data_IF_869904245672
#
_entry.id   IF_869904245672
#
_cell.length_a   1.000
_cell.length_b   1.000
_cell.length_c   1.000
_cell.angle_alpha   90.00
_cell.angle_beta   90.00
_cell.angle_gamma   90.00
#
_symmetry.space_group_name_H-M   'P 1'
#
loop_
_entity.id
_entity.type
_entity.pdbx_description
1 polymer ?
#
# COMPACT_ATOMS: atom_id res chain seq x y z
N UNK A 1 3.72 9.79 5.63
CA UNK A 1 3.12 8.83 6.78
C UNK A 1 2.38 9.09 7.90
N UNK A 2 2.49 10.12 8.67
CA UNK A 2 0.88 10.42 9.49
C UNK A 2 -0.41 10.58 8.69
N UNK A 3 -0.67 10.71 7.95
CA UNK A 3 -2.00 10.39 6.96
C UNK A 3 -2.13 9.25 7.07
N UNK A 4 -1.46 7.96 6.42
CA UNK A 4 -1.85 6.87 6.44
C UNK A 4 -2.06 5.83 7.65
N UNK A 5 -1.12 6.25 8.76
CA UNK A 5 -1.06 5.71 10.28
C UNK A 5 -2.41 6.30 10.83
N UNK A 6 -3.02 7.24 10.60
CA UNK A 6 -4.71 7.47 11.26
C UNK A 6 -5.65 6.66 10.85
N UNK A 7 -5.42 5.96 9.57
CA UNK A 7 -6.30 5.28 8.87
C UNK A 7 -6.26 3.92 8.98
N UNK A 8 -5.21 2.94 8.84
CA UNK A 8 -3.84 1.63 8.74
C UNK A 8 -3.49 1.36 10.21
N UNK A 9 -3.47 0.67 10.00
CA UNK A 9 -3.12 -0.66 11.28
C UNK A 9 -2.51 -2.09 10.64
N UNK A 10 -2.24 -2.47 11.69
CA UNK A 10 -1.34 -3.61 11.57
C UNK A 10 -2.82 -4.73 11.15
N UNK A 11 -2.69 -5.22 10.25
CA UNK A 11 -3.11 -6.26 9.37
C UNK A 11 -4.02 -5.88 8.57
N UNK A 12 -3.86 -4.73 8.09
CA UNK A 12 -4.65 -3.54 7.00
C UNK A 12 -3.29 -3.48 5.53
N UNK A 13 -4.54 -3.58 4.32
CA UNK A 13 -3.47 -3.61 3.09
C UNK A 13 -3.96 -2.19 2.57
N UNK A 14 -2.33 -2.01 1.84
CA UNK A 14 -2.28 -1.09 0.94
C UNK A 14 -2.16 -1.40 -0.48
N UNK A 15 -3.34 -1.06 -1.54
CA UNK A 15 -2.78 -0.89 -2.85
C UNK A 15 -2.20 0.45 -3.54
N UNK A 16 -1.03 0.31 -4.07
CA UNK A 16 -0.97 1.11 -4.49
C UNK A 16 0.29 1.09 -6.24
N UNK A 17 0.25 1.78 -6.87
CA UNK A 17 0.75 1.89 -7.95
C UNK A 17 2.58 1.31 -7.81
N UNK A 18 3.51 0.84 -8.38
CA UNK A 18 4.82 0.65 -8.78
C UNK A 18 5.65 2.46 -9.20
N UNK A 19 5.11 2.88 -9.65
CA UNK A 19 5.76 4.33 -10.24
C UNK A 19 5.86 5.56 -8.71
N UNK A 20 6.02 5.23 -8.43
CA UNK A 20 5.94 5.90 -6.77
C UNK A 20 7.27 7.06 -6.51
N UNK A 21 7.48 8.54 -5.79
CA UNK A 21 8.37 8.62 -5.36
C UNK A 21 9.60 7.59 -4.71
N UNK A 22 10.53 7.57 -4.68
CA UNK A 22 11.71 6.69 -3.94
C UNK A 22 11.81 6.12 -2.23
N UNK A 23 11.15 7.38 -2.04
CA UNK A 23 11.29 7.78 -0.82
C UNK A 23 9.98 6.86 -0.07
N UNK A 24 8.75 7.32 -0.84
CA UNK A 24 7.27 6.61 -0.71
C UNK A 24 7.19 5.33 -0.81
N UNK A 25 8.28 4.87 -1.84
CA UNK A 25 8.35 3.00 -2.52
C UNK A 25 9.01 2.47 -1.07
N UNK A 26 10.13 3.58 -0.81
CA UNK A 26 11.04 3.11 1.02
C UNK A 26 9.67 2.82 1.79
N UNK A 27 8.86 3.85 2.09
CA UNK A 27 8.40 4.13 3.29
C UNK A 27 7.69 2.84 2.96
N UNK A 28 6.72 2.31 2.42
CA UNK A 28 5.68 1.32 1.97
C UNK A 28 6.22 0.09 2.03
N UNK A 29 7.55 -0.45 0.72
CA UNK A 29 7.93 -1.69 0.92
C UNK A 29 8.64 -2.23 2.46
N UNK A 30 9.39 -1.07 3.15
CA UNK A 30 9.97 -1.28 4.03
C UNK A 30 9.38 -1.34 5.87
N UNK A 31 9.21 0.33 6.13
CA UNK A 31 8.77 1.09 7.12
C UNK A 31 7.20 0.15 7.04
N UNK A 32 6.26 0.68 6.73
CA UNK A 32 5.14 -0.23 6.81
C UNK A 32 4.65 -1.62 7.11
N UNK A 33 5.63 -2.37 6.31
CA UNK A 33 5.71 -3.73 6.79
C UNK A 33 5.73 -4.22 7.97
N UNK A 34 7.01 -3.06 9.01
CA UNK A 34 7.47 -3.23 10.35
C UNK A 34 6.29 -2.99 10.98
N UNK A 35 5.34 -2.30 10.59
CA UNK A 35 4.18 -1.79 11.37
C UNK A 35 3.15 -2.45 11.32
N UNK A 36 3.65 -3.92 10.13
CA UNK A 36 2.12 -4.99 10.67
C UNK A 36 1.49 -4.42 8.94
N UNK A 37 1.43 -3.56 8.75
CA UNK A 37 0.61 -2.79 7.58
C UNK A 37 1.13 -3.28 5.94
N UNK A 38 0.68 -4.23 5.42
CA UNK A 38 0.92 -5.00 4.10
C UNK A 38 0.87 -4.08 2.83
N UNK A 39 1.95 -3.44 2.10
CA UNK A 39 1.39 -2.98 0.40
C UNK A 39 1.42 -4.25 -0.74
N UNK A 40 0.75 -3.71 -1.44
CA UNK A 40 0.34 -4.56 -2.60
C UNK A 40 0.59 -3.66 -3.74
N UNK A 41 1.79 -3.65 -4.63
CA UNK A 41 2.54 -2.95 -5.20
C UNK A 41 1.93 -3.30 -6.83
N UNK A 42 1.21 -2.74 -7.45
CA UNK A 42 0.53 -3.46 -8.96
C UNK A 42 0.80 -1.44 -9.90
N UNK A 43 1.20 -2.58 -11.29
CA UNK A 43 1.58 -1.61 -12.15
C UNK A 43 0.68 -0.31 -12.32
N UNK A 44 1.27 0.67 -12.07
CA UNK A 44 0.18 2.14 -12.80
C UNK A 44 -0.72 1.81 -13.83
N UNK A 45 -0.16 1.40 -14.87
CA UNK A 45 -1.37 0.84 -16.34
C UNK A 45 -2.55 -0.17 -15.92
N UNK A 46 -1.92 -0.69 -15.14
CA UNK A 46 -3.05 -2.30 -15.32
C UNK A 46 -4.25 -1.88 -14.03
N UNK A 47 -5.33 -1.56 -14.41
CA UNK A 47 -6.19 -0.99 -13.76
C UNK A 47 -7.39 -2.51 -12.84
N UNK A 48 -6.77 -3.33 -13.97
CA UNK A 48 -7.54 -4.78 -13.83
C UNK A 48 -6.80 -5.58 -12.70
N UNK A 49 -5.26 -5.26 -12.38
CA UNK A 49 -4.75 -5.49 -11.16
C UNK A 49 -4.54 -4.51 -10.20
N UNK A 50 -5.41 -3.28 -9.79
CA UNK A 50 -5.94 -2.68 -9.09
C UNK A 50 -7.33 -3.53 -8.63
N UNK A 51 -7.85 -3.58 -9.28
CA UNK A 51 -9.63 -4.35 -9.05
C UNK A 51 -9.13 -5.46 -8.26
N UNK A 52 -8.19 -6.74 -8.93
CA UNK A 52 -7.84 -7.57 -8.23
C UNK A 52 -6.69 -8.22 -7.10
N UNK A 53 -6.45 -6.46 -7.07
CA UNK A 53 -5.56 -6.37 -5.57
C UNK A 53 -6.34 -5.70 -4.29
N UNK A 54 -7.42 -5.37 -4.54
CA UNK A 54 -8.34 -4.91 -4.04
C UNK A 54 -9.19 -5.64 -2.87
N UNK A 55 -9.30 -5.61 -1.30
CA UNK A 55 -9.79 -6.97 -0.59
C UNK A 55 -10.64 -5.92 0.55
N UNK A 56 -11.22 -7.04 1.47
CA UNK A 56 -11.76 -6.38 2.38
C UNK A 56 -10.84 -5.56 3.55
N UNK A 57 -9.32 -6.22 3.46
CA UNK A 57 -8.25 -5.14 4.09
C UNK A 57 -7.73 -4.18 3.55
N UNK A 58 -7.87 -4.04 2.33
CA UNK A 58 -7.36 -2.66 1.45
C UNK A 58 -8.24 -1.69 2.39
N UNK A 59 -7.16 -0.38 2.80
CA UNK A 59 -7.57 0.82 3.52
C UNK A 59 -7.24 1.79 2.61
N UNK A 60 -6.62 1.86 1.46
CA UNK A 60 -5.98 2.76 0.80
C UNK A 60 -5.79 2.01 -0.11
#
# INVERSE_FOLDING_TARGET
TIAILNIAQAGDEIVSADNLYGGTYTLFDNTFKRFGINVKFVKSEDLAGFKRAITDKAKV
#
